data_IF_000790753440
#
_entry.id   IF_000790753440
#
_cell.length_a   1.000
_cell.length_b   1.000
_cell.length_c   1.000
_cell.angle_alpha   90.00
_cell.angle_beta   90.00
_cell.angle_gamma   90.00
#
_symmetry.space_group_name_H-M   'P 1'
#
loop_
_entity.id
_entity.type
_entity.pdbx_description
1 polymer ?
#
# COMPACT_ATOMS: atom_id res chain seq x y z
N UNK A 1 -18.56 -0.94 6.67
CA UNK A 1 -18.10 0.11 6.17
C UNK A 1 -16.83 0.06 5.49
N UNK A 2 -15.49 -0.22 6.09
CA UNK A 2 -14.36 -0.52 5.03
C UNK A 2 -14.62 -1.20 3.47
N UNK A 3 -15.49 -2.09 3.45
CA UNK A 3 -15.85 -3.35 2.21
C UNK A 3 -16.40 -2.07 1.20
N UNK A 4 -17.15 -0.97 1.43
CA UNK A 4 -17.58 0.56 0.68
C UNK A 4 -16.23 0.97 0.59
N UNK A 5 -15.03 1.43 1.22
CA UNK A 5 -13.71 2.15 0.49
C UNK A 5 -13.37 1.34 -0.90
N UNK A 6 -13.10 -0.14 -0.75
CA UNK A 6 -12.33 -0.68 -2.01
C UNK A 6 -13.61 -0.62 -3.48
N UNK A 7 -15.25 -0.68 -2.73
CA UNK A 7 -16.60 -0.04 -4.22
C UNK A 7 -16.26 0.60 -4.89
N UNK A 8 -16.25 1.85 -4.01
CA UNK A 8 -16.00 3.30 -4.41
C UNK A 8 -14.77 4.18 -4.43
N UNK A 9 -13.59 3.95 -3.67
CA UNK A 9 -12.63 4.28 -4.26
C UNK A 9 -11.73 3.67 -5.20
N UNK A 10 -11.76 4.72 -6.54
CA UNK A 10 -10.79 3.87 -8.21
C UNK A 10 -9.48 3.70 -8.16
N UNK A 11 -8.64 4.75 -7.16
CA UNK A 11 -7.73 5.05 -6.68
C UNK A 11 -7.61 3.45 -5.88
N UNK A 12 -8.44 2.87 -5.47
CA UNK A 12 -7.41 1.76 -4.19
C UNK A 12 -7.58 0.38 -5.62
N UNK A 13 -8.26 0.75 -6.23
CA UNK A 13 -9.15 -0.35 -7.45
C UNK A 13 -7.61 -0.35 -8.37
N UNK A 14 -7.04 0.61 -9.16
CA UNK A 14 -5.79 0.92 -9.54
C UNK A 14 -4.74 -0.30 -8.88
N UNK A 15 -4.53 -0.54 -8.04
CA UNK A 15 -3.65 -1.90 -7.19
C UNK A 15 -3.88 -3.00 -7.41
N UNK A 16 -4.81 -3.45 -8.34
CA UNK A 16 -5.24 -4.71 -8.68
C UNK A 16 -4.79 -4.94 -10.02
N UNK A 17 -4.11 -3.97 -10.89
CA UNK A 17 -3.57 -3.59 -12.24
C UNK A 17 -1.96 -3.86 -11.96
N UNK A 18 -1.43 -3.17 -10.95
CA UNK A 18 -0.17 -3.90 -11.09
C UNK A 18 0.48 -5.10 -10.48
N UNK A 19 2.08 -4.83 -10.69
CA UNK A 19 2.91 -5.86 -11.07
C UNK A 19 2.85 -6.38 -9.27
N UNK A 20 3.14 -5.50 -8.11
CA UNK A 20 3.27 -5.38 -7.14
C UNK A 20 2.79 -4.37 -6.40
N UNK A 21 2.21 -4.11 -5.24
CA UNK A 21 1.09 -3.44 -4.26
C UNK A 21 2.19 -3.01 -2.98
N UNK A 22 2.50 -1.63 -2.79
CA UNK A 22 3.26 -0.98 -1.48
C UNK A 22 2.73 -0.04 -0.60
N UNK A 23 2.13 -1.15 0.27
CA UNK A 23 1.45 -0.32 1.37
C UNK A 23 2.55 0.14 2.25
N UNK A 24 1.66 1.29 2.54
CA UNK A 24 2.46 2.55 3.22
C UNK A 24 1.59 2.95 4.34
N UNK A 25 1.85 3.49 5.55
CA UNK A 25 1.07 4.19 6.76
C UNK A 25 0.75 4.84 6.23
N UNK A 26 1.13 6.42 5.19
CA UNK A 26 0.59 7.28 5.98
C UNK A 26 1.67 8.32 4.42
N UNK A 27 1.50 9.62 4.05
CA UNK A 27 2.03 10.53 2.91
C UNK A 27 3.23 10.76 2.71
N UNK A 28 4.48 10.57 4.20
CA UNK A 28 5.72 10.70 4.12
C UNK A 28 6.15 9.71 3.44
N UNK A 29 6.18 8.21 3.59
CA UNK A 29 6.33 7.13 3.04
C UNK A 29 5.99 7.15 1.87
N UNK A 30 4.71 8.00 1.37
CA UNK A 30 4.31 8.14 -0.02
C UNK A 30 5.56 8.67 -0.71
N UNK A 31 5.67 9.64 -0.67
CA UNK A 31 6.63 10.72 -1.36
C UNK A 31 7.61 10.03 -1.26
N UNK A 32 8.22 9.61 -0.71
CA UNK A 32 9.30 9.21 -0.15
C UNK A 32 9.37 7.86 -1.49
N UNK A 33 8.45 6.75 -1.09
CA UNK A 33 8.55 5.37 -1.69
C UNK A 33 8.47 5.75 -3.88
N UNK A 34 7.91 6.76 -4.09
CA UNK A 34 7.54 7.66 -5.23
C UNK A 34 8.90 7.91 -5.66
N UNK A 35 9.65 8.88 -4.64
CA UNK A 35 10.59 9.68 -5.16
C UNK A 35 11.91 8.66 -5.65
N UNK A 36 12.17 7.67 -4.60
CA UNK A 36 12.94 6.09 -4.43
C UNK A 36 12.65 5.33 -6.07
N UNK A 37 11.22 5.12 -6.28
CA UNK A 37 11.13 4.70 -7.66
C UNK A 37 11.33 5.37 -8.94
N UNK A 38 11.26 6.38 -8.49
CA UNK A 38 11.68 7.41 -9.53
C UNK A 38 13.39 7.72 -9.95
N UNK A 39 14.28 7.49 -8.87
CA UNK A 39 15.58 7.25 -8.99
C UNK A 39 16.24 6.07 -9.41
N UNK A 40 15.37 5.09 -8.68
CA UNK A 40 15.78 3.43 -9.15
C UNK A 40 14.65 2.95 -10.09
N UNK A 41 14.66 2.84 -11.10
CA UNK A 41 13.65 2.90 -11.93
C UNK A 41 13.94 1.49 -11.91
N UNK A 42 12.79 0.46 -11.49
CA UNK A 42 12.30 -0.96 -12.23
C UNK A 42 11.52 -1.09 -13.19
N UNK A 43 11.83 -2.27 -14.10
CA UNK A 43 10.47 -2.51 -14.87
C UNK A 43 9.57 -3.29 -14.18
N UNK A 44 9.38 -3.36 -13.01
CA UNK A 44 7.88 -3.93 -12.70
C UNK A 44 6.82 -2.62 -12.28
N UNK A 45 5.46 -2.66 -12.56
CA UNK A 45 4.87 -1.84 -11.99
C UNK A 45 4.25 -1.83 -10.48
N UNK A 46 4.86 -0.56 -9.61
CA UNK A 46 4.69 -0.82 -8.37
C UNK A 46 3.37 0.55 -8.11
N UNK A 47 2.59 0.03 -7.58
CA UNK A 47 1.14 0.67 -7.03
C UNK A 47 1.43 0.97 -5.31
N UNK A 48 2.07 2.53 -5.31
CA UNK A 48 1.82 2.38 -4.04
C UNK A 48 0.18 3.21 -3.28
N UNK A 49 -0.31 2.19 -2.30
CA UNK A 49 -1.33 2.59 -1.83
C UNK A 49 -0.89 2.97 -0.06
N UNK A 50 -1.45 4.45 -0.28
CA UNK A 50 -1.58 4.86 1.47
C UNK A 50 -2.62 4.62 2.35
N UNK A 51 -2.52 4.00 3.32
CA UNK A 51 -3.64 3.04 4.03
C UNK A 51 -4.30 4.19 5.42
N UNK A 52 -3.24 5.30 4.97
CA UNK A 52 -4.08 6.12 6.07
C UNK A 52 -3.64 6.01 8.02
N UNK A 53 -3.12 4.77 8.05
CA UNK A 53 -2.80 3.77 9.49
C UNK A 53 -2.32 2.80 9.23
N UNK A 54 -1.04 2.69 10.05
CA UNK A 54 -0.89 1.56 10.37
C UNK A 54 -2.18 -0.06 10.47
N UNK A 55 -2.85 0.05 11.64
CA UNK A 55 -4.22 -0.53 11.84
C UNK A 55 -4.85 -0.59 10.21
N UNK A 56 -5.23 0.11 9.36
CA UNK A 56 -5.53 -0.65 8.39
C UNK A 56 -5.12 -1.59 7.20
N UNK A 57 -3.59 -1.73 7.59
CA UNK A 57 -2.75 -2.32 6.66
C UNK A 57 -3.01 -3.82 6.22
N UNK A 58 -3.72 -4.69 7.19
CA UNK A 58 -3.97 -5.79 7.49
C UNK A 58 -5.59 -6.16 6.91
N UNK A 59 -6.30 -5.12 6.57
CA UNK A 59 -7.54 -5.20 5.58
C UNK A 59 -7.08 -5.47 3.91
N UNK A 60 -5.89 -4.29 3.96
CA UNK A 60 -5.52 -4.40 2.58
C UNK A 60 -5.05 -5.71 1.95
N UNK A 61 -3.96 -5.97 3.09
CA UNK A 61 -3.56 -7.73 3.12
C UNK A 61 -4.17 -8.46 2.60
N UNK A 62 -5.26 -8.64 3.16
CA UNK A 62 -6.26 -9.76 3.59
C UNK A 62 -6.79 -9.90 2.28
N UNK A 63 -7.46 -8.66 1.41
CA UNK A 63 -7.74 -8.48 -0.11
C UNK A 63 -6.98 -8.60 -1.04
N UNK A 64 -5.59 -8.13 -1.10
CA UNK A 64 -4.89 -8.46 -2.06
C UNK A 64 -4.45 -9.72 -2.32
N UNK A 65 -4.36 -10.28 -0.77
CA UNK A 65 -3.82 -12.32 -0.99
C UNK A 65 -4.76 -12.93 -0.98
N UNK A 66 -6.46 -12.69 -1.40
CA UNK A 66 -7.60 -13.00 -1.78
C UNK A 66 -7.33 -13.39 -3.40
N UNK A 67 -6.66 -12.08 -4.30
CA UNK A 67 -6.21 -12.19 -5.40
C UNK A 67 -5.58 -12.49 -5.80
N UNK A 68 -4.59 -12.98 -5.26
CA UNK A 68 -2.93 -13.22 -5.16
C UNK A 68 -2.25 -12.24 -5.66
N UNK A 69 -2.53 -10.98 -5.41
CA UNK A 69 -1.54 -9.82 -5.72
C UNK A 69 -0.28 -9.72 -5.10
N UNK A 70 0.70 -9.53 -5.09
CA UNK A 70 1.99 -9.42 -4.47
C UNK A 70 2.16 -8.07 -3.99
N UNK A 71 2.15 -7.82 -2.69
CA UNK A 71 1.99 -6.49 -1.26
C UNK A 71 3.46 -6.95 -0.85
N UNK A 72 3.79 -5.75 -0.36
CA UNK A 72 4.94 -5.35 0.15
C UNK A 72 4.47 -4.48 1.83
N UNK A 73 4.71 -4.07 2.99
CA UNK A 73 4.32 -3.13 3.77
C UNK A 73 5.63 -2.30 4.29
N UNK A 74 5.51 -1.39 4.98
CA UNK A 74 6.54 -0.21 5.28
C UNK A 74 5.74 0.49 5.63
N UNK A 75 5.82 0.51 7.40
CA UNK A 75 5.06 0.89 8.54
C UNK A 75 6.73 1.87 9.62
N UNK A 76 6.11 2.64 10.42
CA UNK A 76 7.12 2.54 11.46
C UNK A 76 7.15 1.63 12.37
N UNK A 77 8.52 1.48 13.37
CA UNK A 77 7.80 0.21 14.24
C UNK A 77 8.08 1.66 15.71
N UNK A 78 6.35 1.14 15.81
CA UNK A 78 6.22 2.27 17.01
C UNK A 78 6.75 1.34 18.43
N UNK A 79 8.09 2.11 18.54
CA UNK A 79 8.79 1.29 20.13
C UNK A 79 8.15 2.11 21.42
N UNK A 80 6.90 1.43 21.55
CA UNK A 80 6.71 2.16 23.30
C UNK A 80 7.00 1.27 23.97
N UNK A 81 8.27 1.40 24.37
CA UNK A 81 8.73 0.65 25.50
C UNK A 81 7.72 0.78 26.86
N UNK A 82 7.71 -0.33 27.57
CA UNK A 82 6.51 -0.52 28.57
C UNK A 82 6.95 0.37 29.71
#
# INVERSE_FOLDING_TARGET
EMNEVLRFNPHVCEAFYADEVLLIEGPTEEVLARAYLQEFPTKKDFFILNCGTVNNIPFYQKILSKFKIKYHAIFDTDSRTP
#
